data_IF_253937793720
#
_entry.id   IF_253937793720
#
_cell.length_a   1.000
_cell.length_b   1.000
_cell.length_c   1.000
_cell.angle_alpha   90.00
_cell.angle_beta   90.00
_cell.angle_gamma   90.00
#
_symmetry.space_group_name_H-M   'P 1'
#
loop_
_entity.id
_entity.type
_entity.pdbx_description
1 polymer ?
#
# COMPACT_ATOMS: atom_id res chain seq x y z
N UNK A 1 5.82 3.49 -20.83
CA UNK A 1 5.66 2.29 -20.04
C UNK A 1 5.56 2.80 -18.47
N UNK A 2 3.96 2.14 -18.23
CA UNK A 2 3.97 2.42 -16.86
C UNK A 2 4.99 1.59 -15.59
N UNK A 3 5.53 2.08 -14.95
CA UNK A 3 6.02 1.74 -13.55
C UNK A 3 5.44 1.80 -12.00
N UNK A 4 5.97 0.47 -11.19
CA UNK A 4 5.47 0.50 -10.20
C UNK A 4 5.77 1.77 -9.08
N UNK A 5 4.85 1.96 -7.82
CA UNK A 5 5.50 2.85 -7.01
C UNK A 5 7.14 2.64 -6.60
N UNK A 6 7.27 3.72 -5.52
CA UNK A 6 8.37 3.36 -4.69
C UNK A 6 7.55 3.11 -3.71
N UNK A 7 7.94 1.98 -3.08
CA UNK A 7 7.42 1.45 -1.58
C UNK A 7 8.20 1.78 -0.11
N UNK A 8 7.33 2.61 0.41
CA UNK A 8 8.34 2.48 1.95
C UNK A 8 7.17 1.41 3.27
N UNK A 9 7.68 0.65 4.09
CA UNK A 9 7.35 -0.16 4.84
C UNK A 9 7.38 0.68 6.30
N UNK A 10 6.59 0.76 7.05
CA UNK A 10 7.11 1.11 8.37
C UNK A 10 6.15 0.27 9.75
N UNK A 11 6.27 -0.08 10.89
CA UNK A 11 5.76 -0.77 11.44
C UNK A 11 6.16 -0.18 12.96
N UNK A 12 5.02 0.40 13.53
CA UNK A 12 5.26 0.18 14.98
C UNK A 12 4.06 -0.26 15.74
N UNK A 13 3.98 -0.93 16.82
CA UNK A 13 3.30 -1.45 18.04
C UNK A 13 2.46 -2.49 17.13
N UNK A 14 1.25 -2.51 16.81
CA UNK A 14 0.58 -3.16 16.39
C UNK A 14 0.04 -3.05 14.54
N UNK A 15 0.68 -1.46 14.21
CA UNK A 15 0.28 -0.60 12.86
C UNK A 15 1.22 -0.88 12.00
N UNK A 16 0.69 -1.76 10.96
CA UNK A 16 1.37 -1.82 9.43
C UNK A 16 1.05 -0.35 8.65
N UNK A 17 1.75 0.15 7.70
CA UNK A 17 1.87 1.15 6.77
C UNK A 17 2.76 0.27 5.76
N UNK A 18 2.37 1.02 4.45
CA UNK A 18 2.74 0.63 3.35
C UNK A 18 2.52 1.93 2.42
N UNK A 19 3.47 2.54 2.54
CA UNK A 19 3.44 4.02 1.97
C UNK A 19 3.74 3.39 0.11
N UNK A 20 2.71 4.06 -0.66
CA UNK A 20 3.62 4.02 -2.45
C UNK A 20 3.29 5.35 -2.80
N UNK A 21 4.39 5.55 -3.46
CA UNK A 21 4.61 6.87 -4.02
C UNK A 21 4.70 6.68 -5.60
N UNK A 22 4.18 6.65 -6.22
CA UNK A 22 3.56 7.43 -7.89
C UNK A 22 4.20 8.36 -8.30
N UNK A 23 5.48 8.50 -9.08
CA UNK A 23 6.44 9.65 -9.31
C UNK A 23 5.21 10.03 -10.34
N UNK A 24 4.91 8.87 -11.41
CA UNK A 24 4.33 9.95 -12.66
C UNK A 24 3.38 9.10 -12.52
N UNK A 25 2.07 10.06 -14.02
CA UNK A 25 1.33 9.32 -13.90
C UNK A 25 1.40 8.32 -14.77
N UNK A 26 0.17 7.54 -14.57
CA UNK A 26 0.66 6.25 -15.43
C UNK A 26 1.49 4.99 -14.77
N UNK A 27 1.80 5.13 -13.44
CA UNK A 27 2.35 4.25 -12.64
C UNK A 27 1.31 3.58 -11.59
N UNK A 28 1.37 2.08 -11.93
CA UNK A 28 0.38 0.90 -11.32
C UNK A 28 0.92 0.18 -10.07
N UNK A 29 0.16 0.17 -9.23
CA UNK A 29 0.16 -0.91 -7.90
C UNK A 29 -0.79 -1.86 -8.53
N UNK A 30 0.06 -3.17 -8.92
CA UNK A 30 -1.08 -3.94 -9.17
C UNK A 30 -1.61 -4.96 -7.96
N UNK A 31 -2.99 -5.16 -8.04
CA UNK A 31 -3.50 -5.51 -6.93
C UNK A 31 -3.48 -6.91 -6.93
N UNK A 32 -3.27 -7.36 -5.19
CA UNK A 32 -3.13 -8.15 -4.51
C UNK A 32 -4.53 -8.78 -3.78
N UNK A 33 -4.72 -9.92 -3.67
CA UNK A 33 -6.29 -10.62 -3.06
C UNK A 33 -5.07 -11.18 -1.68
N UNK A 34 -6.33 -10.15 -1.15
CA UNK A 34 -5.90 -10.08 1.11
C UNK A 34 -6.84 -10.46 1.45
N UNK A 35 -6.26 -11.34 2.62
CA UNK A 35 -7.55 -11.72 3.38
C UNK A 35 -8.00 -10.71 4.45
N UNK A 36 -7.42 -9.89 4.43
CA UNK A 36 -7.79 -9.12 5.78
C UNK A 36 -8.11 -7.44 4.82
N UNK A 37 -9.35 -6.72 5.54
CA UNK A 37 -9.45 -5.37 4.91
C UNK A 37 -8.51 -4.50 5.39
N UNK A 38 -8.35 -3.35 4.39
CA UNK A 38 -7.33 -2.66 4.47
C UNK A 38 -7.88 -0.61 4.22
N UNK A 39 -7.47 -0.25 4.79
CA UNK A 39 -7.78 1.56 4.32
C UNK A 39 -6.72 1.82 3.73
N UNK A 40 -6.54 2.73 2.55
CA UNK A 40 -6.01 3.11 1.96
C UNK A 40 -6.00 4.77 2.41
N UNK A 41 -4.99 5.82 2.74
CA UNK A 41 -5.16 7.03 2.45
C UNK A 41 -4.76 7.25 1.65
N UNK A 42 -5.17 8.43 0.43
CA UNK A 42 -5.06 8.66 -0.37
C UNK A 42 -4.41 10.64 -0.34
N UNK A 43 -3.10 10.53 0.01
CA UNK A 43 -2.67 11.80 0.99
C UNK A 43 -2.52 13.00 -0.43
N UNK A 44 -1.84 12.75 -1.51
CA UNK A 44 -1.82 13.55 -2.73
C UNK A 44 -1.80 12.81 -3.95
N UNK A 45 -2.24 14.04 -4.91
CA UNK A 45 -2.78 13.46 -6.22
C UNK A 45 -3.94 12.94 -6.42
N UNK A 46 -3.96 11.92 -7.53
CA UNK A 46 -5.12 10.86 -7.50
C UNK A 46 -4.88 9.19 -8.05
N UNK A 47 -6.13 8.93 -7.63
CA UNK A 47 -5.95 7.53 -8.48
C UNK A 47 -7.39 6.82 -9.04
N UNK A 48 -6.88 5.98 -10.00
CA UNK A 48 -7.65 4.96 -10.45
C UNK A 48 -8.05 3.43 -9.65
N UNK A 49 -9.16 3.57 -8.65
CA UNK A 49 -9.10 2.19 -8.67
C UNK A 49 -9.48 1.32 -8.75
N UNK A 50 -9.46 -0.16 -9.47
CA UNK A 50 -9.56 -1.00 -9.92
C UNK A 50 -10.12 -1.91 -8.88
N UNK A 51 -11.12 -1.44 -8.26
CA UNK A 51 -11.84 -3.57 -7.92
C UNK A 51 -12.35 -4.19 -9.00
N UNK A 52 -12.03 -5.49 -8.70
CA UNK A 52 -13.01 -6.61 -9.53
C UNK A 52 -13.39 -5.86 -10.87
N UNK A 53 -12.85 -5.35 -11.71
CA UNK A 53 -13.15 -4.46 -12.68
C UNK A 53 -14.20 -3.34 -12.48
N UNK A 54 -14.39 -2.74 -12.01
CA UNK A 54 -14.83 -1.98 -11.33
C UNK A 54 -14.12 -1.17 -11.24
N UNK A 55 -14.13 0.25 -11.89
CA UNK A 55 -13.02 1.49 -11.93
C UNK A 55 -13.81 2.73 -11.55
N UNK A 56 -12.74 3.24 -10.27
CA UNK A 56 -13.38 5.00 -9.50
C UNK A 56 -12.39 5.29 -9.56
N UNK A 57 -12.77 6.78 -9.77
CA UNK A 57 -11.43 8.07 -9.17
C UNK A 57 -11.61 8.69 -8.22
N UNK A 58 -10.45 9.01 -7.25
CA UNK A 58 -10.54 9.56 -6.14
C UNK A 58 -9.01 10.49 -6.60
N UNK A 59 -10.08 11.77 -5.61
CA UNK A 59 -8.63 12.73 -5.77
C UNK A 59 -8.28 13.20 -4.43
N UNK A 60 -7.38 13.60 -3.85
CA UNK A 60 -6.59 13.67 -2.28
C UNK A 60 -7.39 15.01 -2.17
N UNK A 61 -7.28 15.00 -0.83
CA UNK A 61 -7.49 13.77 0.19
C UNK A 61 -8.63 13.26 0.20
N UNK A 62 -8.56 12.04 0.47
CA UNK A 62 -9.54 10.83 0.52
C UNK A 62 -9.05 9.31 0.92
N UNK A 63 -10.33 9.09 2.01
CA UNK A 63 -10.10 7.74 2.35
C UNK A 63 -10.57 6.47 1.58
N UNK A 64 -10.00 5.44 1.56
CA UNK A 64 -10.48 4.56 0.63
C UNK A 64 -10.86 3.39 0.95
N UNK A 65 -11.67 2.60 1.53
CA UNK A 65 -12.08 1.47 1.94
C UNK A 65 -11.80 0.10 1.06
N UNK A 66 -11.12 -0.87 1.19
CA UNK A 66 -10.97 -2.22 0.12
C UNK A 66 -11.20 -3.24 1.36
N UNK A 67 -12.56 -3.69 0.72
CA UNK A 67 -12.65 -5.41 1.52
C UNK A 67 -11.49 -6.27 1.24
N UNK A 68 -11.80 -7.28 2.22
CA UNK A 68 -10.57 -8.19 2.18
C UNK A 68 -10.75 -8.87 1.17
N UNK A 69 -10.47 -10.30 0.34
CA UNK A 69 -10.70 -11.19 -0.66
C UNK A 69 -11.20 -10.52 -2.16
N UNK A 70 -10.55 -9.32 -2.07
CA UNK A 70 -10.93 -8.55 -3.80
C UNK A 70 -10.17 -8.06 -4.39
N UNK A 71 -9.70 -8.51 -5.47
CA UNK A 71 -8.58 -7.99 -6.25
C UNK A 71 -8.93 -6.77 -6.63
N UNK A 72 -7.59 -5.81 -6.28
CA UNK A 72 -7.86 -4.53 -6.72
C UNK A 72 -6.57 -3.40 -7.31
N UNK A 73 -6.31 -3.13 -8.14
CA UNK A 73 -5.31 -1.90 -9.07
C UNK A 73 -5.86 -0.93 -8.60
N UNK A 74 -4.14 0.08 -8.31
CA UNK A 74 -4.05 1.28 -8.56
C UNK A 74 -2.96 2.17 -9.78
N UNK A 75 -3.95 3.15 -10.35
CA UNK A 75 -3.12 3.77 -10.96
C UNK A 75 -3.37 5.21 -10.71
N UNK A 76 -2.00 5.65 -10.73
CA UNK A 76 -1.54 7.02 -10.69
C UNK A 76 -2.12 8.09 -11.99
N UNK A 77 -3.10 9.06 -11.64
CA UNK A 77 -3.70 9.86 -12.67
C UNK A 77 -3.04 10.99 -12.67
N UNK A 78 -2.08 11.37 -11.66
CA UNK A 78 -1.19 12.15 -11.63
C UNK A 78 0.19 11.97 -11.26
N UNK A 79 0.88 13.16 -11.98
CA UNK A 79 2.81 12.85 -11.39
C UNK A 79 3.00 12.76 -9.64
N UNK A 80 3.72 12.53 -8.82
CA UNK A 80 3.66 12.20 -7.34
C UNK A 80 2.44 12.46 -6.26
N UNK A 81 1.87 10.82 -6.64
CA UNK A 81 0.40 10.89 -5.90
C UNK A 81 0.76 9.53 -5.07
N UNK A 82 0.72 9.94 -3.74
CA UNK A 82 1.14 9.19 -3.02
C UNK A 82 -0.70 8.88 -1.99
N UNK A 83 -0.26 7.16 -1.80
CA UNK A 83 -1.37 6.76 -0.89
C UNK A 83 -0.80 5.83 0.04
N UNK A 84 -1.51 5.23 1.36
CA UNK A 84 -0.87 4.75 2.08
C UNK A 84 -2.13 4.00 2.25
N UNK A 85 -1.45 2.20 2.90
CA UNK A 85 -2.09 1.52 2.92
C UNK A 85 -1.50 1.19 4.22
N UNK A 86 -3.44 0.95 5.07
CA UNK A 86 -2.66 1.20 6.71
C UNK A 86 -3.71 -0.25 7.18
N UNK A 87 -2.97 -0.49 8.37
CA UNK A 87 -3.86 -2.27 8.62
C UNK A 87 -2.92 -2.21 9.97
N UNK A 88 -4.04 -2.64 11.08
CA UNK A 88 -4.11 -2.89 12.38
C UNK A 88 -3.55 -4.50 12.39
N UNK A 89 -2.10 -4.86 13.33
CA UNK A 89 -2.71 -6.11 13.39
C UNK A 89 -3.15 -6.64 14.74
N UNK A 90 -4.00 -7.43 14.34
CA UNK A 90 -4.96 -8.03 15.39
C UNK A 90 -4.30 -9.35 16.44
N UNK A 91 -4.35 -9.74 17.35
CA UNK A 91 -3.95 -10.63 18.39
C UNK A 91 -3.81 -11.61 17.66
N UNK A 92 -2.31 -12.30 17.56
CA UNK A 92 -2.21 -13.68 16.96
C UNK A 92 -1.48 -13.39 15.58
N UNK A 93 -1.73 -12.33 14.66
CA UNK A 93 -1.24 -12.10 14.05
C UNK A 93 0.21 -11.37 13.82
N UNK A 94 0.99 -11.81 13.13
CA UNK A 94 2.29 -11.45 12.84
C UNK A 94 2.26 -10.25 11.39
N UNK A 95 3.66 -9.54 11.28
CA UNK A 95 4.00 -8.87 10.02
C UNK A 95 4.26 -9.92 8.63
N UNK A 96 4.24 -10.82 9.33
CA UNK A 96 4.45 -12.22 7.99
C UNK A 96 3.66 -12.48 7.84
N UNK A 97 2.04 -12.53 8.21
CA UNK A 97 1.02 -13.26 8.06
C UNK A 97 0.56 -12.21 6.77
N UNK A 98 0.71 -10.76 7.25
CA UNK A 98 0.02 -9.54 6.48
C UNK A 98 1.04 -9.09 5.25
N UNK A 99 1.78 -9.42 5.33
CA UNK A 99 3.15 -8.94 4.21
C UNK A 99 3.44 -10.17 3.10
N UNK A 100 2.81 -10.27 2.15
CA UNK A 100 3.08 -11.28 1.26
C UNK A 100 4.76 -10.80 0.58
N UNK A 101 5.86 -11.90 0.70
CA UNK A 101 6.63 -11.42 0.57
C UNK A 101 7.17 -11.07 -1.02
N UNK A 102 6.58 -10.80 -1.77
CA UNK A 102 6.29 -9.84 -2.89
C UNK A 102 6.15 -8.47 -2.64
N UNK A 103 5.87 -8.13 -1.83
CA UNK A 103 5.23 -6.92 -1.12
C UNK A 103 6.57 -5.98 -0.17
N UNK A 104 7.30 -6.48 -0.10
CA UNK A 104 8.40 -6.34 0.54
C UNK A 104 9.43 -5.68 -0.33
N UNK A 105 9.99 -4.42 -0.36
CA UNK A 105 11.01 -3.98 -1.08
C UNK A 105 12.14 -4.27 -0.99
N UNK A 106 13.25 -4.66 -2.45
CA UNK A 106 14.40 -4.98 -2.27
C UNK A 106 15.27 -3.84 -1.11
N UNK A 107 15.96 -4.77 -0.59
CA UNK A 107 16.42 -3.38 0.49
C UNK A 107 16.40 -3.66 2.07
N UNK A 108 14.59 -4.01 1.97
CA UNK A 108 14.22 -3.94 3.34
C UNK A 108 14.96 -5.60 4.11
N UNK A 109 14.95 -4.91 5.75
CA UNK A 109 15.53 -6.29 5.98
C UNK A 109 14.43 -6.57 7.10
N UNK A 110 13.52 -7.51 7.68
CA UNK A 110 12.11 -8.06 8.21
C UNK A 110 11.51 -6.77 8.79
N UNK A 111 10.61 -6.76 8.69
CA UNK A 111 9.70 -5.62 8.95
C UNK A 111 9.84 -5.85 10.47
N UNK A 112 9.79 -5.17 11.29
CA UNK A 112 9.84 -5.21 13.18
C UNK A 112 8.81 -5.57 13.80
N UNK A 113 8.85 -6.81 14.35
CA UNK A 113 7.50 -7.46 15.30
C UNK A 113 7.54 -6.57 16.34
N UNK A 114 8.25 -5.92 17.19
CA UNK A 114 8.08 -5.48 18.58
C UNK A 114 7.64 -3.69 18.80
N UNK A 115 7.05 -3.77 17.38
CA UNK A 115 6.70 -2.27 18.06
C UNK A 115 7.52 -1.00 17.77
N UNK A 116 8.42 -1.26 17.23
CA UNK A 116 9.49 0.14 17.18
C UNK A 116 9.83 0.52 15.88
N UNK A 117 10.00 2.01 15.59
CA UNK A 117 10.27 2.44 14.18
C UNK A 117 11.04 1.38 13.59
N UNK A 118 10.99 1.38 12.34
CA UNK A 118 12.07 0.32 11.45
C UNK A 118 12.30 1.54 10.46
N UNK A 119 13.74 1.47 10.33
CA UNK A 119 14.32 2.06 9.05
C UNK A 119 14.25 1.90 8.09
N UNK A 120 13.34 2.15 7.11
CA UNK A 120 12.78 2.24 5.46
C UNK A 120 13.18 2.40 4.38
N UNK A 121 13.46 1.22 3.31
CA UNK A 121 14.46 1.70 2.43
C UNK A 121 13.56 2.09 1.92
N UNK A 122 13.54 2.69 0.82
CA UNK A 122 12.60 2.98 -0.68
C UNK A 122 13.49 1.74 -1.52
N UNK A 123 11.59 1.53 -2.17
CA UNK A 123 12.25 0.67 -3.68
C UNK A 123 11.82 1.57 -4.45
N UNK A 124 11.96 1.13 -5.45
CA UNK A 124 12.05 2.28 -7.03
C UNK A 124 11.70 1.38 -7.67
#
# INVERSE_FOLDING_TARGET
>A
MSDTPEVMLGCVANLFSRMMHFKKKGDIEQGHTHTFDHLTLLASGSLLVDVNGVKTEFSAPHMIYINKDVKHELTALEDNTIAYCIHALRNGHKVDDIVDPSMIPAGVVKPIEEGYALPVTTHG
#
